data_IF_259512514807
#
_entry.id   IF_259512514807
#
_cell.length_a   1.000
_cell.length_b   1.000
_cell.length_c   1.000
_cell.angle_alpha   90.00
_cell.angle_beta   90.00
_cell.angle_gamma   90.00
#
_symmetry.space_group_name_H-M   'P 1'
#
loop_
_entity.id
_entity.type
_entity.pdbx_description
1 polymer ?
#
# COMPACT_ATOMS: atom_id res chain seq x y z
N UNK A 1 -15.27 -23.41 15.56
CA UNK A 1 -15.21 -23.96 14.21
C UNK A 1 -15.06 -23.06 12.94
N UNK A 2 -14.11 -23.32 12.13
CA UNK A 2 -14.22 -22.32 10.99
C UNK A 2 -15.30 -22.47 9.95
N UNK A 3 -15.81 -21.46 9.93
CA UNK A 3 -17.33 -20.97 8.81
C UNK A 3 -17.07 -21.72 7.59
N UNK A 4 -17.84 -22.74 7.02
CA UNK A 4 -17.88 -23.24 5.68
C UNK A 4 -17.31 -22.11 4.99
N UNK A 5 -17.43 -20.45 4.98
CA UNK A 5 -16.91 -19.31 3.90
C UNK A 5 -15.06 -19.40 4.34
N UNK A 6 -14.54 -19.62 5.72
CA UNK A 6 -13.21 -19.15 5.67
C UNK A 6 -12.29 -20.83 5.28
N UNK A 7 -13.19 -21.71 4.88
CA UNK A 7 -12.65 -22.60 3.97
C UNK A 7 -12.44 -22.32 2.37
N UNK A 8 -13.55 -22.03 2.06
CA UNK A 8 -13.28 -21.69 0.67
C UNK A 8 -12.65 -20.63 0.65
N UNK A 9 -12.57 -19.21 1.48
CA UNK A 9 -11.42 -18.47 0.92
C UNK A 9 -9.91 -18.99 1.14
N UNK A 10 -9.85 -19.75 1.89
CA UNK A 10 -8.43 -20.36 1.95
C UNK A 10 -8.05 -21.45 0.89
N UNK A 11 -9.21 -21.65 0.33
CA UNK A 11 -9.03 -22.41 -1.06
C UNK A 11 -8.54 -21.45 -1.90
N UNK A 12 -9.40 -20.51 -2.36
CA UNK A 12 -8.67 -19.83 -2.97
C UNK A 12 -7.64 -18.91 -2.93
N UNK A 13 -7.11 -19.00 -1.70
CA UNK A 13 -5.95 -17.78 -1.29
C UNK A 13 -4.89 -18.90 -2.12
N UNK A 14 -5.35 -20.57 -1.63
CA UNK A 14 -3.85 -21.49 -1.98
C UNK A 14 -3.74 -21.40 -3.81
N UNK A 15 -4.87 -21.14 -4.24
CA UNK A 15 -5.35 -21.62 -5.64
C UNK A 15 -3.97 -20.35 -6.54
N UNK A 16 -3.32 -21.07 -7.14
CA UNK A 16 -2.70 -20.49 -8.70
C UNK A 16 -3.68 -20.11 -9.49
N UNK A 17 -5.07 -20.23 -9.88
CA UNK A 17 -5.90 -19.60 -10.91
C UNK A 17 -6.05 -18.38 -11.40
N UNK A 18 -6.30 -17.69 -11.92
CA UNK A 18 -6.64 -16.90 -12.75
C UNK A 18 -7.75 -15.87 -12.11
N UNK A 19 -8.79 -17.06 -12.38
CA UNK A 19 -10.18 -16.93 -12.19
C UNK A 19 -10.26 -17.05 -10.19
N UNK A 20 -9.24 -17.17 -9.35
CA UNK A 20 -9.81 -17.18 -7.97
C UNK A 20 -9.32 -15.73 -7.75
N UNK A 21 -8.28 -15.13 -8.09
CA UNK A 21 -7.87 -13.98 -8.14
C UNK A 21 -9.31 -12.99 -8.51
N UNK A 22 -9.87 -12.63 -9.40
CA UNK A 22 -11.05 -12.41 -9.89
C UNK A 22 -12.14 -12.38 -9.13
N UNK A 23 -12.50 -13.75 -8.63
CA UNK A 23 -13.58 -13.77 -7.58
C UNK A 23 -13.73 -13.35 -6.23
N UNK A 24 -12.33 -13.26 -5.73
CA UNK A 24 -11.97 -12.19 -4.64
C UNK A 24 -12.15 -10.93 -4.97
N UNK A 25 -10.99 -10.43 -6.28
CA UNK A 25 -11.83 -9.17 -6.66
C UNK A 25 -13.02 -8.72 -6.35
N UNK A 26 -13.88 -9.66 -6.97
CA UNK A 26 -15.69 -9.34 -6.98
C UNK A 26 -15.79 -9.33 -5.50
N UNK A 27 -15.40 -10.58 -4.63
CA UNK A 27 -15.79 -10.31 -3.65
C UNK A 27 -15.49 -8.92 -2.13
N UNK A 28 -14.40 -7.83 -2.64
CA UNK A 28 -14.38 -6.99 -1.96
C UNK A 28 -15.67 -5.88 -2.37
N UNK A 29 -16.36 -6.05 -3.11
CA UNK A 29 -17.87 -5.30 -3.54
C UNK A 29 -19.15 -5.81 -2.69
N UNK A 30 -18.93 -6.48 -2.13
CA UNK A 30 -20.28 -7.63 -1.53
C UNK A 30 -20.30 -6.86 -0.07
N UNK A 31 -21.60 -6.24 0.14
CA UNK A 31 -21.80 -5.66 1.29
C UNK A 31 -21.69 -6.40 2.68
N UNK A 32 -21.37 -7.63 2.50
CA UNK A 32 -21.26 -8.44 3.77
C UNK A 32 -19.73 -8.63 4.23
N UNK A 33 -19.47 -7.54 5.59
CA UNK A 33 -18.19 -7.07 5.90
C UNK A 33 -17.17 -8.42 6.06
N UNK A 34 -17.70 -9.33 6.75
CA UNK A 34 -16.77 -10.65 6.66
C UNK A 34 -16.41 -11.56 5.50
N UNK A 35 -17.19 -11.23 4.52
CA UNK A 35 -16.55 -11.74 3.15
C UNK A 35 -15.19 -11.03 2.71
N UNK A 36 -15.33 -9.84 3.05
CA UNK A 36 -14.91 -8.38 2.13
C UNK A 36 -13.59 -8.71 3.28
N UNK A 37 -13.29 -8.90 4.43
CA UNK A 37 -12.26 -8.93 5.03
C UNK A 37 -11.61 -10.68 4.57
N UNK A 38 -12.24 -11.61 4.42
CA UNK A 38 -11.83 -12.61 4.22
C UNK A 38 -11.28 -12.45 2.27
N UNK A 39 -11.63 -12.01 2.01
CA UNK A 39 -11.12 -11.53 0.01
C UNK A 39 -10.31 -10.85 0.67
N UNK A 40 -9.89 -9.82 1.51
CA UNK A 40 -8.30 -8.68 1.32
C UNK A 40 -7.60 -9.91 1.53
N UNK A 41 -7.80 -10.96 2.94
CA UNK A 41 -6.79 -11.75 3.42
C UNK A 41 -6.70 -12.58 2.38
N UNK A 42 -7.10 -13.22 1.51
CA UNK A 42 -6.47 -14.18 0.62
C UNK A 42 -5.90 -13.71 -0.28
N UNK A 43 -6.30 -12.33 -0.92
CA UNK A 43 -5.34 -11.74 -1.95
C UNK A 43 -3.89 -11.11 -1.64
N UNK A 44 -4.08 -11.22 0.10
CA UNK A 44 -2.96 -10.93 0.41
C UNK A 44 -2.03 -11.80 0.73
N UNK A 45 -2.48 -13.09 1.27
CA UNK A 45 -1.74 -14.48 1.04
C UNK A 45 -1.46 -14.58 -0.63
N UNK A 46 -2.41 -14.41 -1.64
CA UNK A 46 -1.65 -14.65 -2.77
C UNK A 46 -0.96 -13.79 -3.26
N UNK A 47 -0.40 -12.95 -2.87
CA UNK A 47 0.51 -12.02 -2.82
C UNK A 47 0.08 -11.32 -4.78
N UNK A 48 -1.21 -11.14 -5.12
CA UNK A 48 -1.48 -11.38 -6.26
C UNK A 48 -1.22 -9.60 -6.88
N UNK A 49 -0.49 -8.97 -7.69
CA UNK A 49 -0.42 -7.51 -7.69
C UNK A 49 -2.06 -7.15 -7.97
N UNK A 50 -2.08 -7.98 -9.00
CA UNK A 50 -4.02 -6.89 -9.50
C UNK A 50 -4.67 -7.03 -8.54
N UNK A 51 -4.85 -8.49 -7.27
CA UNK A 51 -5.38 -8.31 -6.38
C UNK A 51 -5.61 -6.76 -4.94
N UNK A 52 -4.06 -7.11 -5.31
CA UNK A 52 -3.85 -5.99 -4.12
C UNK A 52 -3.67 -4.49 -4.53
N UNK A 53 -3.83 -4.12 -6.09
CA UNK A 53 -3.81 -3.34 -6.50
C UNK A 53 -5.54 -2.75 -6.18
N UNK A 54 -6.62 -3.70 -6.81
CA UNK A 54 -7.91 -3.44 -6.65
C UNK A 54 -8.23 -3.28 -4.77
N UNK A 55 -7.21 -4.08 -3.74
CA UNK A 55 -7.77 -3.37 -2.80
C UNK A 55 -7.24 -2.26 -2.39
N UNK A 56 -5.80 -1.51 -2.86
CA UNK A 56 -5.52 -0.50 -2.53
C UNK A 56 -6.53 0.68 -3.38
N UNK A 57 -6.82 0.32 -4.19
CA UNK A 57 -8.49 1.28 -4.61
C UNK A 57 -8.77 1.56 -3.97
N UNK A 58 -9.77 0.33 -3.52
CA UNK A 58 -10.87 0.63 -2.48
C UNK A 58 -10.36 0.54 -1.20
N UNK A 59 -9.45 0.99 -0.92
CA UNK A 59 -8.85 1.65 0.79
C UNK A 59 -9.63 2.91 1.38
N UNK A 60 -10.15 4.10 1.19
CA UNK A 60 -11.06 4.74 1.42
C UNK A 60 -12.53 3.39 2.01
N UNK A 61 -13.09 2.91 0.97
CA UNK A 61 -14.19 1.97 1.25
C UNK A 61 -14.07 1.13 2.79
N UNK A 62 -13.06 0.56 2.94
CA UNK A 62 -12.71 -0.56 3.91
C UNK A 62 -12.86 -0.34 5.42
N UNK A 63 -13.60 -1.24 5.72
CA UNK A 63 -13.43 -1.50 7.69
C UNK A 63 -12.49 -1.16 8.09
N UNK A 64 -12.62 -0.76 9.38
CA UNK A 64 -11.56 -0.42 10.40
C UNK A 64 -10.26 -2.08 10.56
N UNK A 65 -11.02 -3.01 10.26
CA UNK A 65 -10.58 -4.27 10.36
C UNK A 65 -9.68 -4.61 9.17
N UNK A 66 -10.04 -4.23 8.04
CA UNK A 66 -9.25 -4.55 7.11
C UNK A 66 -8.23 -3.66 6.90
N UNK A 67 -8.31 -2.43 7.12
CA UNK A 67 -6.98 -1.12 7.67
C UNK A 67 -6.01 -1.79 8.38
N UNK A 68 -6.44 -2.31 9.59
CA UNK A 68 -5.32 -2.72 10.46
C UNK A 68 -4.69 -4.24 9.98
N UNK A 69 -5.57 -5.05 9.40
CA UNK A 69 -5.08 -5.88 8.13
C UNK A 69 -3.65 -5.49 7.52
N UNK A 70 -4.34 -4.38 6.78
CA UNK A 70 -3.27 -3.99 5.58
C UNK A 70 -1.97 -3.21 6.57
N UNK A 71 -2.01 -2.73 7.47
CA UNK A 71 -1.18 -2.12 8.38
C UNK A 71 -0.16 -3.56 8.54
N UNK A 72 -0.74 -4.39 9.01
CA UNK A 72 0.23 -5.55 9.85
C UNK A 72 1.11 -6.41 8.58
N UNK A 73 0.08 -5.95 7.55
CA UNK A 73 1.21 -6.84 6.21
C UNK A 73 1.67 -5.35 5.22
N UNK A 74 2.09 -4.72 5.58
CA UNK A 74 2.89 -3.39 4.59
C UNK A 74 3.83 -4.24 4.03
N UNK A 75 4.80 -4.85 3.87
CA UNK A 75 5.45 -5.13 3.17
C UNK A 75 4.98 -5.93 1.61
N UNK A 76 3.36 -6.74 1.82
CA UNK A 76 2.76 -7.26 0.67
C UNK A 76 2.34 -6.01 -0.57
N UNK A 77 1.93 -4.90 0.33
CA UNK A 77 1.41 -3.83 -0.75
C UNK A 77 2.63 -3.35 -1.13
N UNK A 78 3.77 -3.18 -0.53
CA UNK A 78 5.28 -2.08 -1.19
C UNK A 78 5.22 -2.42 -2.99
N UNK A 79 5.10 -3.62 -3.37
CA UNK A 79 5.50 -4.13 -4.51
C UNK A 79 3.68 -3.67 -5.47
N UNK A 80 3.00 -3.82 -4.69
CA UNK A 80 1.70 -3.17 -5.49
C UNK A 80 1.75 -1.76 -5.66
N UNK A 81 2.28 -0.57 -4.82
CA UNK A 81 1.95 0.16 -4.22
C UNK A 81 2.78 1.15 -5.63
N UNK A 82 4.26 0.62 -6.12
CA UNK A 82 5.47 0.51 -6.84
C UNK A 82 4.56 0.53 -7.98
N UNK A 83 3.68 -0.73 -8.36
CA UNK A 83 2.90 -1.22 -9.51
C UNK A 83 1.97 0.16 -9.77
N UNK A 84 1.12 0.74 -8.82
CA UNK A 84 0.41 1.79 -8.87
C UNK A 84 0.97 2.65 -9.64
N UNK A 85 1.78 3.13 -8.80
CA UNK A 85 3.08 4.64 -9.12
C UNK A 85 3.57 3.89 -10.59
N UNK A 86 3.97 3.37 -11.45
CA UNK A 86 4.66 2.74 -12.09
C UNK A 86 3.75 2.49 -13.15
N UNK A 87 2.71 2.06 -13.42
CA UNK A 87 2.46 1.49 -14.72
C UNK A 87 1.09 2.57 -15.38
N UNK A 88 1.25 3.63 -14.89
CA UNK A 88 1.15 4.80 -15.79
C UNK A 88 -0.55 5.06 -16.36
N UNK A 89 -1.76 4.63 -14.95
CA UNK A 89 -3.03 4.96 -15.22
C UNK A 89 -3.24 6.33 -14.29
N UNK A 90 -3.65 7.26 -14.80
CA UNK A 90 -3.79 8.20 -13.59
C UNK A 90 -4.72 8.06 -12.75
N UNK A 91 -5.54 7.07 -12.17
CA UNK A 91 -6.44 6.96 -11.25
C UNK A 91 -5.63 5.69 -10.60
N UNK A 92 -4.80 4.75 -11.29
CA UNK A 92 -3.87 4.13 -10.16
C UNK A 92 -3.21 4.69 -9.68
N UNK A 93 -2.21 5.44 -10.34
CA UNK A 93 -1.18 6.54 -9.71
C UNK A 93 -2.11 7.60 -8.70
N UNK A 94 -3.12 7.87 -9.01
CA UNK A 94 -3.99 8.62 -7.83
C UNK A 94 -4.18 7.78 -6.44
N UNK A 95 -4.95 6.41 -6.71
CA UNK A 95 -4.87 6.10 -5.53
C UNK A 95 -3.82 5.08 -5.02
N UNK A 96 -2.45 4.87 -5.67
CA UNK A 96 -1.15 4.87 -4.70
C UNK A 96 -0.75 5.78 -4.58
N UNK A 97 -0.71 7.01 -4.58
CA UNK A 97 -0.20 8.24 -4.48
C UNK A 97 -0.96 8.48 -2.83
N UNK A 98 -2.21 8.21 -2.59
CA UNK A 98 -3.38 9.05 -1.48
C UNK A 98 -3.00 7.79 -0.92
N UNK A 99 -2.90 6.32 -1.08
CA UNK A 99 -2.65 5.44 -0.01
C UNK A 99 -1.48 5.64 0.79
N UNK A 100 -0.26 6.07 -0.12
CA UNK A 100 1.33 6.48 1.00
C UNK A 100 0.84 7.63 1.21
N UNK A 101 0.38 8.65 1.62
CA UNK A 101 -0.33 9.89 2.21
C UNK A 101 -0.94 9.71 3.20
N UNK A 102 -1.78 8.68 3.38
CA UNK A 102 -2.86 8.17 4.31
C UNK A 102 -1.59 7.46 5.38
N UNK A 103 -1.14 5.81 4.83
CA UNK A 103 -0.62 5.37 5.63
C UNK A 103 1.23 5.96 6.18
N UNK A 104 1.41 7.10 5.66
CA UNK A 104 2.63 7.84 5.96
C UNK A 104 3.51 6.98 4.85
N UNK A 105 3.26 6.41 4.39
CA UNK A 105 4.48 4.88 3.86
C UNK A 105 5.63 5.46 3.48
N UNK A 106 6.91 6.01 4.43
CA UNK A 106 7.89 6.43 3.93
C UNK A 106 9.41 5.75 3.02
N UNK A 107 8.88 4.39 3.06
CA UNK A 107 9.46 3.44 2.25
C UNK A 107 9.57 4.12 0.46
N UNK A 108 8.22 4.61 0.35
CA UNK A 108 7.90 5.02 -1.15
C UNK A 108 8.38 5.60 -1.91
N UNK A 109 9.50 7.20 -0.94
CA UNK A 109 10.14 7.98 -1.47
C UNK A 109 10.68 7.71 -2.39
N UNK A 110 11.66 6.62 -3.13
CA UNK A 110 12.43 6.32 -3.67
C UNK A 110 11.26 6.46 -5.58
N UNK A 111 10.46 5.43 -5.05
CA UNK A 111 9.46 5.11 -6.22
C UNK A 111 8.81 6.50 -6.37
N UNK A 112 8.62 7.51 -5.15
CA UNK A 112 8.06 8.55 -5.85
C UNK A 112 8.95 9.91 -6.25
N UNK A 113 10.15 9.77 -6.36
CA UNK A 113 11.18 10.41 -6.86
C UNK A 113 11.23 9.51 -8.33
N UNK A 114 11.52 8.33 -8.44
CA UNK A 114 11.74 7.41 -9.99
C UNK A 114 10.12 7.94 -10.37
N UNK A 115 8.94 7.97 -9.82
CA UNK A 115 7.79 8.78 -10.57
C UNK A 115 8.22 10.07 -11.01
N UNK A 116 8.82 10.81 -10.63
CA UNK A 116 9.02 12.90 -10.73
C UNK A 116 10.16 12.52 -11.81
N UNK A 117 11.10 11.63 -11.60
CA UNK A 117 12.28 12.11 -12.95
C UNK A 117 11.54 11.39 -14.63
N UNK A 118 10.55 10.51 -14.17
CA UNK A 118 9.69 9.93 -15.60
C UNK A 118 8.97 11.03 -16.15
N UNK A 119 9.07 11.84 -16.60
CA UNK A 119 8.63 12.70 -17.68
C UNK A 119 6.85 12.37 -17.52
N UNK A 120 7.37 11.19 -18.56
CA UNK A 120 5.83 10.77 -19.10
C UNK A 120 4.80 10.62 -17.97
N UNK A 121 4.99 9.74 -17.05
CA UNK A 121 3.99 9.13 -15.73
C UNK A 121 4.43 10.65 -14.45
N UNK A 122 5.00 11.71 -14.42
CA UNK A 122 4.52 12.93 -13.75
C UNK A 122 3.48 13.70 -14.04
N UNK A 123 3.62 13.76 -15.61
CA UNK A 123 2.81 14.29 -16.70
C UNK A 123 1.11 14.12 -15.95
N UNK A 124 1.04 12.71 -15.57
CA UNK A 124 -0.99 12.16 -15.00
C UNK A 124 -1.27 13.69 -13.98
N UNK A 125 -0.06 13.22 -12.85
CA UNK A 125 -0.61 13.78 -11.39
C UNK A 125 0.79 14.84 -10.92
N UNK A 126 1.87 15.72 -11.67
CA UNK A 126 2.40 16.47 -11.30
C UNK A 126 2.70 17.41 -10.06
N UNK A 127 0.95 17.65 -9.37
CA UNK A 127 1.04 18.65 -8.57
C UNK A 127 1.24 17.74 -6.84
N UNK A 128 0.14 16.65 -7.45
CA UNK A 128 -0.22 15.75 -6.25
C UNK A 128 0.84 14.90 -5.62
N UNK A 129 2.04 14.63 -6.88
CA UNK A 129 3.17 14.14 -6.62
C UNK A 129 4.17 15.16 -6.04
N UNK A 130 4.36 15.95 -5.83
CA UNK A 130 5.12 17.34 -5.46
C UNK A 130 4.20 17.48 -4.44
N UNK A 131 3.00 17.55 -3.61
CA UNK A 131 2.80 17.54 -2.59
C UNK A 131 2.90 16.73 -1.33
N UNK A 132 2.74 15.29 -2.54
CA UNK A 132 2.88 14.37 -1.34
C UNK A 132 4.37 13.42 -0.96
N UNK A 133 5.17 13.93 -1.56
CA UNK A 133 6.86 13.87 -1.61
C UNK A 133 7.15 14.99 -0.17
N UNK A 134 6.54 16.52 -0.53
CA UNK A 134 6.87 17.30 0.39
C UNK A 134 6.12 16.98 1.93
N UNK A 135 5.40 16.46 1.49
CA UNK A 135 4.21 16.23 3.33
C UNK A 135 5.37 15.00 3.91
N UNK A 136 5.57 13.65 3.28
CA UNK A 136 6.54 12.72 3.73
C UNK A 136 7.46 13.26 4.04
N UNK A 137 8.42 14.34 3.10
CA UNK A 137 9.79 14.78 3.89
C UNK A 137 9.39 15.62 5.17
N UNK A 138 8.25 16.07 4.96
CA UNK A 138 8.23 17.06 6.34
C UNK A 138 8.25 16.49 7.49
N UNK A 139 7.14 15.41 7.34
CA UNK A 139 6.87 14.62 8.74
C UNK A 139 8.08 14.05 8.92
N UNK A 140 8.96 12.98 7.85
CA UNK A 140 10.04 12.71 8.43
C UNK A 140 10.95 13.35 9.15
N UNK A 141 11.47 14.64 8.68
CA UNK A 141 11.92 15.55 9.50
C UNK A 141 11.52 16.23 11.10
N UNK A 142 9.76 16.11 10.90
CA UNK A 142 9.28 16.79 12.35
C UNK A 142 9.67 15.04 13.44
N UNK A 143 9.68 13.91 12.92
CA UNK A 143 9.72 12.77 13.66
C UNK A 143 11.13 12.60 14.18
N UNK A 144 11.86 13.03 13.08
CA UNK A 144 13.40 13.41 13.83
C UNK A 144 13.99 14.34 14.80
N UNK A 145 12.66 15.44 14.81
CA UNK A 145 13.00 16.79 15.74
C UNK A 145 12.53 16.25 17.14
N UNK A 146 11.47 15.77 16.76
CA UNK A 146 10.64 15.18 18.20
C UNK A 146 10.65 13.70 18.38
N UNK A 147 11.51 13.07 19.78
CA UNK A 147 11.54 11.64 19.78
C UNK A 147 10.44 11.24 20.87
N UNK A 148 9.91 12.30 21.05
CA UNK A 148 8.73 12.10 22.13
C UNK A 148 7.20 11.53 21.61
N UNK A 149 7.41 11.44 20.36
CA UNK A 149 5.88 10.93 19.59
C UNK A 149 6.01 9.54 19.67
N UNK A 150 5.31 8.62 20.30
CA UNK A 150 5.35 7.45 20.74
C UNK A 150 3.89 7.31 19.92
N UNK A 151 4.53 7.12 18.64
CA UNK A 151 3.02 6.42 18.12
C UNK A 151 3.29 5.00 17.63
N UNK A 152 2.46 3.92 17.30
CA UNK A 152 2.96 2.72 17.02
C UNK A 152 3.56 2.35 15.77
N UNK A 153 3.70 3.57 14.88
CA UNK A 153 4.06 3.69 14.02
C UNK A 153 5.77 4.12 14.09
N UNK A 154 6.27 4.84 15.02
CA UNK A 154 7.33 5.36 14.95
C UNK A 154 8.48 4.11 15.39
N UNK A 155 8.10 2.87 16.45
CA UNK A 155 8.56 1.96 16.57
C UNK A 155 9.33 0.93 15.96
N UNK A 156 8.48 0.92 14.76
CA UNK A 156 8.66 0.09 13.36
C UNK A 156 9.70 0.76 12.49
N UNK A 157 9.04 2.25 12.34
CA UNK A 157 10.26 3.00 11.84
C UNK A 157 11.50 3.45 12.33
N UNK A 158 11.93 3.78 13.59
CA UNK A 158 13.29 3.64 14.28
C UNK A 158 14.01 2.52 14.79
N UNK A 159 13.21 1.69 14.48
CA UNK A 159 14.16 -0.14 14.65
C UNK A 159 15.01 0.16 12.95
N UNK A 160 14.34 0.47 12.23
CA UNK A 160 15.15 0.56 10.72
C UNK A 160 15.41 1.95 10.17
N UNK A 161 15.20 3.00 10.90
CA UNK A 161 15.05 4.20 10.31
C UNK A 161 16.90 4.46 9.45
N UNK A 162 17.76 4.03 10.13
CA UNK A 162 19.15 4.00 9.75
C UNK A 162 19.54 3.64 8.39
N UNK A 163 18.54 2.25 8.42
CA UNK A 163 18.68 1.96 6.48
C UNK A 163 18.02 2.46 5.73
N UNK A 164 16.55 2.83 6.21
CA UNK A 164 15.85 3.26 5.50
C UNK A 164 16.13 4.73 4.94
N UNK A 165 17.09 5.87 5.91
CA UNK A 165 17.79 6.98 5.66
C UNK A 165 18.94 6.23 4.58
N UNK A 166 19.53 5.28 4.95
CA UNK A 166 20.68 5.57 3.95
C UNK A 166 19.89 4.56 2.46
N UNK A 167 19.36 3.96 2.33
CA UNK A 167 18.38 3.66 0.77
C UNK A 167 18.12 4.80 0.41
N UNK A 168 16.96 5.66 0.98
CA UNK A 168 16.74 7.23 0.52
C UNK A 168 17.78 7.91 0.22
N UNK A 169 18.93 7.89 1.19
CA UNK A 169 20.34 8.89 0.61
C UNK A 169 20.77 8.04 -0.86
N UNK A 170 20.51 7.21 -0.32
CA UNK A 170 21.97 6.60 -1.82
C UNK A 170 21.04 6.64 -2.98
N UNK A 171 19.61 6.75 -2.89
CA UNK A 171 18.40 6.94 -4.17
C UNK A 171 18.60 8.39 -4.36
N UNK A 172 18.44 9.30 -3.64
CA UNK A 172 18.95 10.67 -4.19
C UNK A 172 20.17 11.46 -4.47
N UNK A 173 21.28 10.18 -4.47
CA UNK A 173 22.82 10.83 -4.54
C UNK A 173 22.71 10.17 -6.05
N UNK A 174 21.86 9.01 -6.17
CA UNK A 174 22.18 8.07 -7.83
C UNK A 174 21.29 9.09 -8.97
#
# INVERSE_FOLDING_TARGET
>A
MASSISKTFDLLAQSRNSHAVNALILALDVENPEIREQAVFALLQQQSSRGLVEVIRRYPTHTAGIRKLLETHSNALDAAIRQCLLHGNRELQYCGLEFVRITSDFQQIPSIIALFENKRLVNHQPDLTSQILRYLVGRLYEYFLNPSVDSVYSRVFLKNAKEIRRDNLNALVA
#
